data_IF_850663339148
#
_entry.id   IF_850663339148
#
_cell.length_a   1.000
_cell.length_b   1.000
_cell.length_c   1.000
_cell.angle_alpha   90.00
_cell.angle_beta   90.00
_cell.angle_gamma   90.00
#
_symmetry.space_group_name_H-M   'P 1'
#
loop_
_entity.id
_entity.type
_entity.pdbx_description
1 polymer ?
#
# COMPACT_ATOMS: atom_id res chain seq x y z
N UNK A 1 -11.93 -1.27 -16.03
CA UNK A 1 -11.24 -0.10 -15.37
C UNK A 1 -11.71 1.53 -15.03
N UNK A 2 -12.47 1.64 -16.39
CA UNK A 2 -13.13 3.06 -16.42
C UNK A 2 -13.92 3.00 -16.09
N UNK A 3 -14.98 2.34 -15.43
CA UNK A 3 -16.36 1.91 -14.38
C UNK A 3 -15.73 2.49 -13.17
N UNK A 4 -14.42 2.29 -13.00
CA UNK A 4 -14.03 2.51 -11.28
C UNK A 4 -13.07 4.00 -11.56
N UNK A 5 -13.45 4.42 -12.22
CA UNK A 5 -12.57 5.97 -12.77
C UNK A 5 -10.98 5.45 -12.79
N UNK A 6 -10.83 4.33 -13.12
CA UNK A 6 -9.27 4.14 -13.63
C UNK A 6 -8.93 4.20 -14.82
N UNK A 7 -8.82 5.55 -15.12
CA UNK A 7 -8.45 6.03 -16.78
C UNK A 7 -7.42 6.02 -17.47
N UNK A 8 -6.23 5.55 -16.61
CA UNK A 8 -4.74 5.06 -16.96
C UNK A 8 -4.63 3.56 -16.92
N UNK A 9 -5.21 2.84 -16.02
CA UNK A 9 -4.91 1.40 -15.69
C UNK A 9 -5.53 0.66 -16.58
N UNK A 10 -4.57 -0.33 -17.33
CA UNK A 10 -4.82 -1.58 -18.28
C UNK A 10 -4.48 -2.15 -18.26
N UNK A 11 -5.15 -3.40 -18.14
CA UNK A 11 -4.77 -4.88 -18.27
C UNK A 11 -4.58 -4.88 -19.88
N UNK A 12 -3.16 -5.30 -20.53
CA UNK A 12 -3.10 -5.60 -22.31
C UNK A 12 -2.58 -6.79 -22.23
N UNK A 13 -1.97 -7.20 -21.26
CA UNK A 13 -1.49 -8.88 -21.47
C UNK A 13 -2.00 -9.54 -20.41
N UNK A 14 -1.31 -11.44 -20.44
CA UNK A 14 -1.62 -11.76 -19.07
C UNK A 14 -0.10 -12.15 -18.46
N UNK A 15 -0.30 -12.59 -17.98
CA UNK A 15 1.06 -13.13 -17.30
C UNK A 15 2.10 -13.40 -17.78
N UNK A 16 3.81 -13.30 -17.77
CA UNK A 16 4.74 -14.23 -18.63
C UNK A 16 4.00 -14.11 -20.01
N UNK A 17 3.54 -13.59 -20.53
CA UNK A 17 3.22 -13.53 -21.81
C UNK A 17 4.24 -11.96 -22.35
N UNK A 18 5.85 -13.04 -22.31
CA UNK A 18 7.09 -11.81 -22.85
C UNK A 18 6.87 -11.37 -24.41
N UNK A 19 6.15 -12.34 -25.64
CA UNK A 19 5.73 -11.66 -26.89
C UNK A 19 5.12 -10.29 -26.95
N UNK A 20 3.69 -10.68 -25.57
CA UNK A 20 2.73 -9.21 -25.94
C UNK A 20 3.58 -7.94 -25.04
N UNK A 21 4.85 -8.28 -24.22
CA UNK A 21 5.77 -7.65 -23.63
C UNK A 21 6.55 -7.18 -24.63
N UNK A 22 7.53 -7.47 -25.42
CA UNK A 22 8.22 -6.99 -26.53
C UNK A 22 7.60 -6.50 -27.23
N UNK A 23 6.31 -6.34 -27.54
CA UNK A 23 5.19 -5.29 -28.93
C UNK A 23 4.93 -4.61 -27.96
N UNK A 24 5.51 -4.02 -26.67
CA UNK A 24 4.94 -2.88 -26.34
C UNK A 24 3.60 -2.68 -25.52
N UNK A 25 3.10 -4.11 -25.60
CA UNK A 25 1.92 -4.06 -24.71
C UNK A 25 1.57 -4.18 -23.43
N UNK A 26 2.25 -3.18 -22.82
CA UNK A 26 2.06 -4.01 -20.74
C UNK A 26 0.88 -3.16 -19.92
N UNK A 27 0.96 -4.04 -19.03
CA UNK A 27 0.26 -3.56 -17.91
C UNK A 27 0.47 -2.73 -17.34
N UNK A 28 -0.18 -0.98 -17.37
CA UNK A 28 -0.03 0.19 -16.83
C UNK A 28 -0.70 0.58 -16.09
N UNK A 29 0.04 1.19 -14.96
CA UNK A 29 -1.14 2.27 -13.65
C UNK A 29 -0.47 3.01 -13.39
N UNK A 30 -1.14 3.55 -12.09
CA UNK A 30 -0.50 4.94 -11.21
C UNK A 30 -0.62 4.60 -9.99
N UNK A 31 -0.11 5.32 -9.29
CA UNK A 31 -0.05 4.74 -7.89
C UNK A 31 -1.57 5.74 -7.08
N UNK A 32 -1.83 6.65 -7.64
CA UNK A 32 -2.96 7.50 -7.58
C UNK A 32 -4.26 6.17 -7.57
N UNK A 33 -4.31 5.88 -8.92
CA UNK A 33 -5.22 4.77 -9.61
C UNK A 33 -5.34 3.57 -8.62
N UNK A 34 -4.35 2.84 -7.98
CA UNK A 34 -4.03 2.03 -7.37
C UNK A 34 -4.98 2.37 -6.15
N UNK A 35 -4.68 3.25 -5.54
CA UNK A 35 -4.98 3.90 -3.73
C UNK A 35 -6.12 3.84 -4.15
N UNK A 36 -6.65 5.08 -4.83
CA UNK A 36 -8.13 4.65 -5.26
C UNK A 36 -8.73 3.41 -5.44
N UNK A 37 -8.37 2.41 -6.12
CA UNK A 37 -9.53 1.35 -6.01
C UNK A 37 -8.71 1.14 -4.34
N UNK A 38 -7.99 0.90 -3.90
CA UNK A 38 -7.67 -0.13 -2.80
C UNK A 38 -8.97 0.89 -1.72
N UNK A 39 -9.10 2.10 -1.82
CA UNK A 39 -9.88 2.95 -1.17
C UNK A 39 -11.47 2.77 -1.29
N UNK A 40 -11.90 2.72 -2.60
CA UNK A 40 -13.05 2.14 -2.65
C UNK A 40 -13.06 0.61 -2.55
N UNK A 41 -12.62 -0.18 -2.59
CA UNK A 41 -12.65 -1.95 -2.23
C UNK A 41 -12.81 -1.84 -0.68
N UNK A 42 -12.14 -0.39 0.24
CA UNK A 42 -11.93 -0.96 1.51
C UNK A 42 -13.58 0.03 2.39
N UNK A 43 -13.89 0.58 1.39
CA UNK A 43 -15.33 1.21 1.72
C UNK A 43 -16.56 0.85 1.53
N UNK A 44 -15.83 -1.21 0.79
CA UNK A 44 -17.11 -1.31 0.46
C UNK A 44 -18.36 -1.24 -0.90
N UNK A 45 -17.16 0.20 -1.95
CA UNK A 45 -18.15 0.11 -2.97
C UNK A 45 -17.31 -0.44 -4.17
N UNK A 46 -16.75 -1.41 -3.99
CA UNK A 46 -16.33 -2.38 -5.18
C UNK A 46 -16.95 -3.94 -4.89
N UNK A 47 -16.79 -4.53 -4.05
CA UNK A 47 -17.48 -5.33 -3.60
C UNK A 47 -18.52 -5.15 -2.28
N UNK A 48 -18.47 -6.29 -2.38
CA UNK A 48 -19.64 -6.77 -0.92
C UNK A 48 -18.67 -7.23 0.46
N UNK A 49 -20.31 -6.95 1.42
CA UNK A 49 -18.79 -6.98 2.76
C UNK A 49 -18.30 -8.32 2.76
N UNK A 50 -18.90 -9.28 2.91
CA UNK A 50 -17.85 -10.67 2.67
C UNK A 50 -16.57 -10.92 1.88
N UNK A 51 -16.86 -10.62 0.74
CA UNK A 51 -15.88 -10.52 -0.26
C UNK A 51 -14.53 -9.47 -0.22
N UNK A 52 -15.19 -8.12 0.65
CA UNK A 52 -14.08 -6.98 0.77
C UNK A 52 -13.20 -7.70 2.11
N UNK A 53 -13.80 -8.60 3.01
CA UNK A 53 -13.39 -9.17 4.27
C UNK A 53 -12.30 -10.12 3.71
N UNK A 54 -12.77 -10.87 2.93
CA UNK A 54 -12.04 -12.06 2.20
C UNK A 54 -10.59 -11.33 1.20
N UNK A 55 -10.76 -10.62 1.22
CA UNK A 55 -10.07 -9.98 -0.02
C UNK A 55 -8.73 -9.65 0.69
N UNK A 56 -9.23 -8.85 1.68
CA UNK A 56 -8.22 -8.01 2.80
C UNK A 56 -7.61 -9.31 3.50
N UNK A 57 -7.61 -10.19 3.82
CA UNK A 57 -7.58 -11.33 4.46
C UNK A 57 -6.71 -12.27 4.00
N UNK A 58 -6.67 -12.37 2.41
CA UNK A 58 -6.31 -13.23 1.77
C UNK A 58 -4.95 -11.66 1.25
N UNK A 59 -5.09 -10.43 1.17
CA UNK A 59 -3.90 -9.97 1.15
C UNK A 59 -3.14 -9.54 2.23
N UNK A 60 -3.65 -10.05 3.50
CA UNK A 60 -3.03 -9.88 4.71
C UNK A 60 -2.08 -11.30 4.66
N UNK A 61 -2.15 -11.63 3.95
CA UNK A 61 -1.72 -13.31 4.16
C UNK A 61 0.03 -13.30 4.02
N UNK A 62 1.10 -13.52 5.09
CA UNK A 62 2.11 -13.35 4.97
C UNK A 62 2.97 -13.67 4.14
N UNK A 63 3.94 -12.62 3.58
CA UNK A 63 4.73 -12.99 2.38
C UNK A 63 6.13 -11.55 2.37
N UNK A 64 6.54 -11.77 1.56
CA UNK A 64 7.92 -10.93 1.23
C UNK A 64 7.30 -9.69 0.97
N UNK A 65 7.29 -8.29 1.48
CA UNK A 65 6.51 -7.34 1.53
C UNK A 65 7.90 -5.98 1.39
N UNK A 66 7.74 -4.92 0.64
CA UNK A 66 8.54 -3.69 0.78
C UNK A 66 8.33 -3.35 1.57
N UNK A 67 6.44 -2.97 1.67
CA UNK A 67 5.85 -1.76 2.42
C UNK A 67 6.41 -2.35 4.29
N UNK A 68 5.89 -3.86 4.48
CA UNK A 68 6.54 -4.03 5.45
C UNK A 68 7.72 -4.23 6.25
N UNK A 69 8.70 -4.26 5.36
CA UNK A 69 9.90 -4.30 5.97
C UNK A 69 10.68 -3.49 7.04
N UNK A 70 10.38 -2.55 6.83
CA UNK A 70 10.39 -1.26 8.03
C UNK A 70 9.57 -1.11 8.74
N UNK A 71 8.39 -1.71 9.34
CA UNK A 71 7.22 -1.42 9.89
C UNK A 71 7.45 -2.38 11.34
N UNK A 72 6.26 -2.09 12.42
CA UNK A 72 6.60 -2.68 13.46
C UNK A 72 5.86 -4.08 13.09
N UNK A 73 6.28 -5.14 13.77
CA UNK A 73 5.62 -6.42 14.15
C UNK A 73 4.84 -6.34 14.64
N UNK A 74 3.64 -7.66 13.56
CA UNK A 74 2.28 -7.76 14.58
C UNK A 74 1.24 -6.46 13.57
N UNK A 75 1.63 -5.67 13.41
CA UNK A 75 0.57 -4.86 12.37
C UNK A 75 0.38 -5.17 11.01
N UNK A 76 -0.88 -5.25 11.13
CA UNK A 76 -1.88 -5.82 9.77
C UNK A 76 -1.64 -5.17 8.32
N UNK A 77 -0.69 -5.66 7.93
CA UNK A 77 -0.84 -5.40 6.02
C UNK A 77 -1.57 -6.18 5.50
N UNK A 78 -2.39 -5.28 4.13
CA UNK A 78 -2.74 -5.78 2.94
C UNK A 78 -2.33 -5.37 2.21
N UNK A 79 -1.25 -6.49 1.21
CA UNK A 79 -0.69 -5.34 0.34
C UNK A 79 -0.39 -6.59 -0.82
N UNK A 80 -0.12 -5.86 -2.13
CA UNK A 80 0.13 -6.75 -3.07
C UNK A 80 1.73 -6.06 -3.74
N UNK A 81 2.80 -6.58 -3.68
CA UNK A 81 4.15 -6.63 -4.02
C UNK A 81 3.61 -7.00 -5.84
N UNK A 82 5.17 -6.13 -6.66
CA UNK A 82 4.88 -6.54 -7.82
C UNK A 82 6.76 -6.35 -8.29
N UNK A 83 6.86 -7.06 -9.06
CA UNK A 83 8.31 -7.13 -9.44
C UNK A 83 8.49 -7.34 -11.08
N UNK A 84 9.28 -6.43 -11.89
CA UNK A 84 9.72 -6.71 -13.64
C UNK A 84 10.76 -6.24 -13.15
N UNK A 85 11.40 -6.91 -14.94
CA UNK A 85 12.99 -6.34 -14.33
C UNK A 85 13.33 -4.54 -14.80
N UNK A 86 14.08 -4.24 -13.95
CA UNK A 86 13.80 -2.35 -13.93
C UNK A 86 12.42 -1.76 -13.17
N UNK A 87 11.67 -2.75 -12.58
CA UNK A 87 10.60 -2.33 -11.90
C UNK A 87 10.19 -2.94 -10.85
N UNK A 88 10.18 -2.10 -9.58
CA UNK A 88 9.23 -2.55 -8.74
C UNK A 88 8.28 -1.72 -7.84
N UNK A 89 7.01 -2.34 -7.38
CA UNK A 89 5.80 -1.79 -6.96
C UNK A 89 5.49 -2.40 -5.27
N UNK A 90 4.88 -1.56 -4.84
CA UNK A 90 3.88 -2.28 -3.87
C UNK A 90 2.88 -1.18 -3.31
N UNK A 91 1.67 -1.83 -3.45
CA UNK A 91 0.47 -1.32 -2.91
C UNK A 91 -0.34 -2.34 -2.19
N UNK A 92 -0.89 -1.25 -0.81
CA UNK A 92 -1.49 -1.95 0.15
C UNK A 92 -2.42 -0.64 1.04
N UNK A 93 -3.23 -1.65 2.15
CA UNK A 93 -3.42 -0.82 3.39
C UNK A 93 -2.68 -0.69 4.31
N UNK A 94 -2.37 -0.14 5.00
CA UNK A 94 -1.62 -0.34 6.25
C UNK A 94 -2.42 0.08 8.04
N UNK A 95 -2.98 -0.94 8.46
CA UNK A 95 -4.16 -0.89 9.40
C UNK A 95 -3.23 -0.51 10.69
N UNK A 96 -2.71 0.91 10.78
CA UNK A 96 -2.39 1.42 11.81
C UNK A 96 -3.30 1.74 12.28
N UNK A 97 -3.46 1.92 14.07
CA UNK A 97 -4.10 2.23 14.88
C UNK A 97 -5.04 3.71 14.72
N UNK A 98 -6.53 3.06 15.08
CA UNK A 98 -7.38 4.53 14.80
C UNK A 98 -7.01 5.42 13.07
N UNK A 99 -6.06 5.32 12.20
CA UNK A 99 -5.85 5.51 11.23
C UNK A 99 -5.02 4.69 10.06
N UNK A 100 -6.06 3.62 10.07
CA UNK A 100 -5.68 2.78 8.76
C UNK A 100 -5.05 3.91 7.49
N UNK A 101 -4.27 3.61 6.59
CA UNK A 101 -4.15 4.54 5.13
C UNK A 101 -3.93 3.74 4.21
N UNK A 102 -3.74 3.92 3.03
CA UNK A 102 -3.61 3.26 1.61
C UNK A 102 -2.24 3.98 1.22
N UNK A 103 -1.14 3.07 0.81
CA UNK A 103 -0.07 3.36 0.36
C UNK A 103 0.20 2.76 -1.05
N UNK A 104 0.77 3.62 -2.27
CA UNK A 104 1.53 2.47 -3.20
C UNK A 104 2.74 3.95 -3.29
N UNK A 105 3.36 2.74 -3.55
CA UNK A 105 4.72 3.05 -4.39
C UNK A 105 5.33 2.46 -5.57
N UNK A 106 5.42 3.07 -6.58
CA UNK A 106 5.87 2.47 -7.86
C UNK A 106 7.46 3.12 -8.20
N UNK A 107 8.01 1.85 -8.68
CA UNK A 107 9.35 2.50 -9.22
C UNK A 107 9.94 1.84 -10.46
N UNK A 108 10.49 2.54 -11.03
CA UNK A 108 11.00 2.19 -12.46
C UNK A 108 12.34 2.52 -13.02
N UNK A 109 13.18 1.90 -14.13
CA UNK A 109 14.04 2.35 -14.65
C UNK A 109 15.22 1.88 -13.64
N UNK A 110 14.87 0.83 -12.81
CA UNK A 110 16.28 0.70 -11.57
C UNK A 110 17.74 0.12 -12.66
N UNK A 111 18.36 0.26 -11.99
CA UNK A 111 19.42 -0.36 -12.70
C UNK A 111 20.10 -1.86 -11.75
N UNK A 112 19.67 -1.19 -9.96
CA UNK A 112 19.86 -2.60 -8.79
C UNK A 112 18.03 -2.47 -8.43
N UNK A 113 17.52 -3.63 -8.31
CA UNK A 113 16.62 -3.87 -7.90
C UNK A 113 15.99 -3.38 -6.41
N UNK A 114 17.31 -4.24 -5.43
CA UNK A 114 17.38 -2.95 -3.89
C UNK A 114 16.90 -2.56 -4.10
N UNK A 115 17.50 -1.12 -4.78
CA UNK A 115 17.29 0.20 -4.53
C UNK A 115 15.92 0.82 -4.67
N UNK A 116 15.10 -0.22 -5.41
CA UNK A 116 13.64 -0.10 -5.68
C UNK A 116 13.13 -1.01 -4.52
N UNK A 117 13.38 -1.47 -3.84
CA UNK A 117 12.70 -2.25 -2.42
C UNK A 117 13.31 -1.57 -1.14
N UNK A 118 14.16 -0.72 -1.48
CA UNK A 118 14.71 -0.21 -0.60
C UNK A 118 14.12 1.55 -0.34
N UNK A 119 13.27 2.14 -1.47
CA UNK A 119 13.39 3.07 -1.53
C UNK A 119 10.87 2.76 -1.18
N UNK A 120 11.09 1.76 -1.42
CA UNK A 120 9.56 1.47 -1.12
C UNK A 120 9.62 1.82 0.62
N UNK A 121 10.16 0.64 1.17
CA UNK A 121 10.30 0.66 2.36
C UNK A 121 10.68 2.27 3.41
N UNK A 122 11.31 2.68 2.63
CA UNK A 122 12.16 3.91 3.66
C UNK A 122 10.50 5.03 3.54
N UNK A 123 10.07 4.82 2.20
CA UNK A 123 8.64 5.53 2.16
C UNK A 123 7.56 5.08 2.92
N UNK A 124 7.25 3.68 3.16
CA UNK A 124 6.54 3.45 4.23
C UNK A 124 6.33 3.14 5.76
N UNK A 125 8.08 3.49 6.25
CA UNK A 125 8.35 3.51 7.27
C UNK A 125 7.61 5.29 7.78
N UNK A 126 8.16 6.15 6.55
CA UNK A 126 8.00 7.46 7.08
C UNK A 126 6.59 7.96 6.82
N UNK A 127 5.62 7.16 6.29
CA UNK A 127 4.32 7.38 6.04
C UNK A 127 3.42 6.75 7.54
N UNK A 128 4.21 5.81 7.82
CA UNK A 128 3.93 4.69 9.14
C UNK A 128 3.87 5.90 10.30
N UNK A 129 5.38 6.32 10.50
CA UNK A 129 5.53 7.36 11.49
C UNK A 129 4.53 8.46 11.52
N UNK A 130 4.51 9.12 10.66
CA UNK A 130 3.42 10.04 10.22
C UNK A 130 1.94 9.96 10.55
N UNK A 131 1.59 8.47 10.48
CA UNK A 131 0.12 7.88 10.61
C UNK A 131 0.32 7.70 11.84
N UNK A 132 1.27 6.95 12.40
CA UNK A 132 1.10 7.02 13.97
C UNK A 132 1.35 7.96 15.41
N UNK A 133 1.82 8.45 14.48
CA UNK A 133 1.88 10.03 15.04
C UNK A 133 0.48 10.90 15.40
N UNK A 134 -0.09 10.96 14.20
CA UNK A 134 -1.62 11.81 13.94
C UNK A 134 -2.55 10.73 14.53
N UNK A 135 -2.08 9.24 14.88
CA UNK A 135 -3.31 8.79 15.53
C UNK A 135 -3.41 9.02 17.56
N UNK A 136 -2.30 9.45 17.72
CA UNK A 136 -1.92 9.69 19.37
C UNK A 136 -2.01 10.96 19.45
N UNK A 137 -2.11 12.14 18.31
CA UNK A 137 -2.04 13.71 18.45
C UNK A 137 -3.37 14.38 18.47
N UNK A 138 -3.83 15.25 19.73
CA UNK A 138 -4.90 15.83 19.49
C UNK A 138 -4.91 16.84 18.09
N UNK A 139 -6.05 17.41 17.52
CA UNK A 139 -6.43 18.16 16.27
C UNK A 139 -5.39 19.14 16.32
N UNK A 140 -4.48 19.73 17.41
CA UNK A 140 -3.80 20.93 17.51
C UNK A 140 -2.07 20.35 17.54
N UNK A 141 -2.05 18.85 17.11
CA UNK A 141 -0.51 18.40 16.82
C UNK A 141 0.43 17.73 17.99
N UNK A 142 -0.74 18.10 19.20
CA UNK A 142 0.21 18.07 20.19
C UNK A 142 -0.15 16.39 20.71
N UNK A 143 0.89 15.40 21.13
CA UNK A 143 1.02 13.70 21.27
C UNK A 143 0.73 13.54 22.84
N UNK A 144 -0.32 12.81 22.65
CA UNK A 144 -1.04 12.48 23.70
C UNK A 144 -0.50 10.39 24.39
N UNK A 145 0.41 10.59 25.05
CA UNK A 145 1.08 9.84 25.79
C UNK A 145 0.43 9.27 26.55
N UNK A 146 -0.08 8.04 26.63
CA UNK A 146 -1.53 7.37 27.59
C UNK A 146 -0.38 7.21 29.01
N UNK A 147 0.48 7.44 29.17
CA UNK A 147 1.28 7.71 30.94
C UNK A 147 1.13 8.78 31.05
N UNK A 148 0.54 9.88 30.97
CA UNK A 148 0.63 11.32 31.58
C UNK A 148 -0.19 11.73 32.81
N UNK A 149 -0.80 10.57 33.36
CA UNK A 149 -1.49 10.59 34.37
C UNK A 149 -0.64 10.20 35.29
N UNK A 150 0.28 11.43 35.74
CA UNK A 150 1.02 11.79 36.85
C UNK A 150 0.80 12.63 37.86
N UNK A 151 0.03 11.17 38.84
CA UNK A 151 -0.57 12.43 40.43
C UNK A 151 -0.42 13.83 40.31
N UNK A 152 -1.25 14.61 40.78
CA UNK A 152 -0.96 16.16 40.90
C UNK A 152 -2.06 16.23 42.23
N UNK A 153 -1.41 15.85 43.34
CA UNK A 153 -2.21 16.52 44.61
C UNK A 153 -2.80 17.70 44.91
#
# INVERSE_FOLDING_TARGET
MNSLGLSHTRLRRKMMDVKAASEGRENVSTPREMMTLLAQIYRGKVLNKESTEDFFKMLSTHKYSALSRDLPDGLRIADKPGELEGVRTDSGIVFAQNRPYVICVMTTYLHNERDGAEAIARISAAAYRMFDRLARASEYGRVVSPNNSTSVH
#
